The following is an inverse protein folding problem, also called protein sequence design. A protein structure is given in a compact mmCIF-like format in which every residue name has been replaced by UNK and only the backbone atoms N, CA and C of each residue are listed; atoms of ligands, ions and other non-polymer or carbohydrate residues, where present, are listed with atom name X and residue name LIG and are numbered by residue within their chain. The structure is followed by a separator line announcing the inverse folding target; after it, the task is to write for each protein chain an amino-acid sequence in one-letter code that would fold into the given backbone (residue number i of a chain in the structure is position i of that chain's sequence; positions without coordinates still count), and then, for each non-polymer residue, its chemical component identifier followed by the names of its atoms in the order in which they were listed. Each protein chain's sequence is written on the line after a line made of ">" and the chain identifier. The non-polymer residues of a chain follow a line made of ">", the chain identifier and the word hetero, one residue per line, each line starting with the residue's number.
data_IF_471895553216
#
_entry.id   IF_471895553216
#
_cell.length_a   1.000
_cell.length_b   1.000
_cell.length_c   1.000
_cell.angle_alpha   90.00
_cell.angle_beta   90.00
_cell.angle_gamma   90.00
#
_symmetry.space_group_name_H-M   'P 1'
#
loop_
_entity.id
_entity.type
_entity.pdbx_description
1 polymer ?
#
# COMPACT_ATOMS: atom_id res chain seq x y z
N UNK A 1 1.39 -8.92 -67.39
CA UNK A 1 1.31 -9.65 -66.39
C UNK A 1 0.30 -9.62 -64.79
N UNK A 2 -0.41 -10.12 -64.89
CA UNK A 2 -1.68 -9.52 -63.76
C UNK A 2 -0.65 -10.61 -62.59
N UNK A 3 0.38 -10.17 -61.47
CA UNK A 3 0.45 -10.48 -60.44
C UNK A 3 -0.90 -11.28 -59.32
N UNK A 4 -1.25 -12.71 -59.43
CA UNK A 4 -1.66 -13.33 -58.72
C UNK A 4 -1.88 -13.63 -57.70
N UNK A 5 -3.22 -12.51 -57.22
CA UNK A 5 -3.98 -12.19 -55.69
C UNK A 5 -4.23 -12.71 -54.83
N UNK A 6 -3.48 -14.46 -54.92
CA UNK A 6 -3.40 -15.67 -53.93
C UNK A 6 -2.46 -15.59 -53.20
N UNK A 7 -1.15 -14.73 -53.16
CA UNK A 7 0.13 -14.42 -52.31
C UNK A 7 0.16 -14.05 -50.88
N UNK A 8 -1.09 -12.90 -51.14
CA UNK A 8 -1.38 -11.97 -49.96
C UNK A 8 -2.21 -12.62 -49.14
N UNK A 9 -3.11 -13.59 -49.01
CA UNK A 9 -3.68 -13.97 -48.54
C UNK A 9 -3.29 -14.61 -47.31
N UNK A 10 -1.93 -15.87 -47.86
CA UNK A 10 -1.41 -16.42 -46.92
C UNK A 10 -0.83 -16.15 -46.01
N UNK A 11 -0.20 -14.75 -45.60
CA UNK A 11 0.51 -13.95 -44.93
C UNK A 11 -0.59 -13.29 -44.12
N UNK A 12 -1.69 -13.03 -44.23
CA UNK A 12 -2.68 -12.38 -43.39
C UNK A 12 -3.29 -12.96 -42.43
N UNK A 13 -3.17 -14.37 -42.18
CA UNK A 13 -3.57 -15.68 -41.65
C UNK A 13 -3.13 -16.44 -40.84
N UNK A 14 -1.22 -16.09 -40.59
CA UNK A 14 -0.82 -16.50 -39.45
C UNK A 14 0.30 -15.10 -38.86
N UNK A 15 -0.14 -14.09 -39.12
CA UNK A 15 0.28 -12.64 -38.29
C UNK A 15 -0.71 -11.74 -37.37
N UNK A 16 -1.86 -12.91 -36.86
CA UNK A 16 -3.17 -12.99 -35.91
C UNK A 16 -3.04 -13.60 -34.60
N UNK A 17 -2.41 -14.55 -34.61
CA UNK A 17 -2.32 -15.30 -33.55
C UNK A 17 -1.11 -15.23 -32.60
N UNK A 18 -0.46 -13.88 -31.92
CA UNK A 18 0.62 -14.16 -31.14
C UNK A 18 0.50 -12.82 -30.46
N UNK A 19 -0.50 -12.75 -29.80
CA UNK A 19 -0.53 -11.22 -28.98
C UNK A 19 -1.90 -10.96 -27.65
N UNK A 20 -2.08 -12.86 -27.65
CA UNK A 20 -3.25 -12.72 -26.52
C UNK A 20 -2.39 -13.87 -25.34
N UNK A 21 -1.30 -13.39 -24.66
CA UNK A 21 -1.42 -14.20 -23.50
C UNK A 21 -0.95 -13.20 -22.49
N UNK A 22 -2.08 -12.11 -22.50
CA UNK A 22 -1.89 -11.02 -21.50
C UNK A 22 -2.49 -12.09 -20.42
N UNK A 23 -1.42 -12.72 -19.76
CA UNK A 23 -1.61 -13.52 -18.46
C UNK A 23 -2.63 -12.35 -17.14
N UNK A 24 -3.73 -12.83 -17.12
CA UNK A 24 -4.83 -12.41 -16.42
C UNK A 24 -3.92 -12.47 -14.71
N UNK A 25 -4.01 -11.42 -14.16
CA UNK A 25 -3.34 -11.12 -12.91
C UNK A 25 -4.98 -12.52 -11.93
N UNK A 26 -4.72 -13.26 -11.42
CA UNK A 26 -4.84 -14.41 -10.28
C UNK A 26 -5.44 -13.24 -9.46
N UNK A 27 -6.74 -13.09 -9.43
CA UNK A 27 -7.66 -12.92 -7.97
C UNK A 27 -7.64 -13.86 -6.61
N UNK A 28 -6.58 -14.45 -6.25
CA UNK A 28 -6.61 -14.82 -5.16
C UNK A 28 -7.37 -13.96 -3.98
N UNK A 29 -8.05 -14.49 -3.45
CA UNK A 29 -8.52 -14.19 -2.00
C UNK A 29 -7.08 -13.90 -0.82
N UNK A 30 -6.72 -12.69 -0.39
CA UNK A 30 -6.50 -12.53 0.11
C UNK A 30 -5.95 -13.69 1.49
N UNK A 31 -4.74 -13.92 1.66
CA UNK A 31 -4.10 -14.63 2.35
C UNK A 31 -5.06 -14.63 4.12
N UNK A 32 -5.43 -15.45 5.14
CA UNK A 32 -5.71 -15.40 6.54
C UNK A 32 -4.48 -14.97 7.30
N UNK A 33 -3.09 -14.77 6.70
CA UNK A 33 -2.12 -14.31 7.38
C UNK A 33 -2.00 -12.84 6.98
N UNK A 34 -1.76 -12.48 5.71
CA UNK A 34 -2.23 -11.04 4.90
C UNK A 34 -3.09 -10.41 5.92
N UNK A 35 -4.46 -10.68 6.00
CA UNK A 35 -5.50 -10.15 6.59
C UNK A 35 -5.52 -10.04 8.42
N UNK A 36 -4.91 -11.03 8.67
CA UNK A 36 -4.35 -10.43 10.44
C UNK A 36 -3.83 -9.51 10.28
N UNK A 37 -2.23 -9.05 9.40
CA UNK A 37 -1.86 -8.14 9.59
C UNK A 37 -2.22 -6.70 9.02
N UNK A 38 -2.99 -6.70 7.93
CA UNK A 38 -3.78 -5.74 7.18
C UNK A 38 -4.82 -5.37 8.33
N UNK A 39 -5.40 -6.03 8.99
CA UNK A 39 -6.92 -5.86 10.73
C UNK A 39 -5.73 -4.67 11.74
N UNK A 40 -4.11 -5.55 12.10
CA UNK A 40 -3.74 -4.24 13.17
C UNK A 40 -3.20 -3.19 12.66
N UNK A 41 -2.56 -3.13 11.30
CA UNK A 41 -3.07 -2.00 10.24
C UNK A 41 -3.63 -1.01 10.49
N UNK A 42 -4.68 -1.46 9.89
CA UNK A 42 -5.86 -0.77 9.43
C UNK A 42 -6.42 -0.12 10.80
N UNK A 43 -6.35 -0.91 11.98
CA UNK A 43 -6.62 -0.48 13.60
C UNK A 43 -5.79 0.45 14.18
N UNK A 44 -4.33 0.35 13.88
CA UNK A 44 -3.28 1.33 14.20
C UNK A 44 -3.73 2.71 12.92
N UNK A 45 -3.96 2.81 12.05
CA UNK A 45 -4.37 3.59 10.82
C UNK A 45 -5.52 4.62 11.22
N UNK A 46 -6.04 3.66 11.79
CA UNK A 46 -7.65 4.25 12.79
C UNK A 46 -6.88 5.13 13.84
N UNK A 47 -6.19 5.05 15.07
CA UNK A 47 -5.79 5.47 15.57
C UNK A 47 -5.26 7.10 15.57
N UNK A 48 -4.20 6.45 14.06
CA UNK A 48 -3.78 8.04 13.83
C UNK A 48 -5.16 8.64 13.33
N UNK A 49 -5.71 8.38 12.62
CA UNK A 49 -6.81 9.11 11.99
C UNK A 49 -7.73 10.08 13.38
N UNK A 50 -8.03 9.18 14.34
CA UNK A 50 -8.46 10.07 15.55
C UNK A 50 -7.37 10.97 16.00
N UNK A 51 -6.04 10.24 16.66
CA UNK A 51 -5.12 11.19 17.33
C UNK A 51 -4.78 12.47 17.02
N UNK A 52 -4.83 12.42 15.38
CA UNK A 52 -4.30 13.32 14.74
C UNK A 52 -5.73 14.24 14.03
N UNK A 53 -6.79 14.34 14.60
CA UNK A 53 -8.60 14.93 14.67
C UNK A 53 -8.46 14.84 12.47
N UNK A 54 -8.04 13.34 11.79
CA UNK A 54 -7.97 13.58 10.76
C UNK A 54 -9.77 13.99 10.29
N UNK A 55 -10.74 13.45 11.05
CA UNK A 55 -12.17 13.33 10.55
C UNK A 55 -12.51 12.58 10.06
N UNK A 56 -11.75 11.38 9.05
CA UNK A 56 -12.33 9.90 8.35
C UNK A 56 -13.19 8.95 9.12
N UNK A 57 -14.18 8.75 8.84
CA UNK A 57 -15.03 8.07 9.13
C UNK A 57 -15.79 6.69 7.97
N UNK A 58 -16.94 6.36 8.46
CA UNK A 58 -17.14 4.91 7.93
C UNK A 58 -16.55 3.31 8.30
N UNK A 59 -16.83 2.90 7.33
CA UNK A 59 -15.98 1.16 7.51
C UNK A 59 -14.52 1.20 7.68
N UNK A 60 -14.13 1.62 6.61
CA UNK A 60 -12.90 1.87 6.72
C UNK A 60 -12.08 2.70 7.75
N UNK A 61 -12.87 3.40 8.40
CA UNK A 61 -11.98 4.16 9.44
C UNK A 61 -12.61 3.29 10.81
N UNK A 62 -12.68 1.87 10.87
CA UNK A 62 -13.47 1.56 12.30
C UNK A 62 -12.16 1.09 13.07
N UNK A 63 -12.60 1.09 14.59
CA UNK A 63 -11.48 0.36 15.30
C UNK A 63 -12.18 -0.91 15.53
N UNK A 64 -12.84 -1.83 15.06
CA UNK A 64 -13.30 -2.81 14.92
C UNK A 64 -12.17 -4.07 14.11
N UNK A 65 -11.54 -4.24 14.68
CA UNK A 65 -10.44 -5.39 14.19
C UNK A 65 -11.00 -6.26 13.63
N UNK A 66 -12.44 -7.29 13.76
CA UNK A 66 -13.06 -8.38 13.43
C UNK A 66 -13.50 -8.06 11.87
N UNK A 67 -14.20 -6.40 11.71
CA UNK A 67 -14.69 -5.78 10.85
C UNK A 67 -13.53 -6.19 9.60
N UNK A 68 -12.64 -5.38 10.01
CA UNK A 68 -11.32 -5.38 8.88
C UNK A 68 -10.79 -7.03 8.29
N UNK A 69 -10.81 -8.05 9.31
CA UNK A 69 -10.27 -9.21 8.83
C UNK A 69 -11.41 -10.02 8.39
N UNK A 70 -13.01 -9.47 8.63
CA UNK A 70 -13.81 -10.44 7.72
C UNK A 70 -13.74 -9.64 6.34
N UNK A 71 -13.61 -7.97 6.10
CA UNK A 71 -13.47 -7.97 4.71
C UNK A 71 -12.57 -7.88 3.96
N UNK A 72 -11.48 -8.11 4.52
CA UNK A 72 -10.34 -8.72 3.89
C UNK A 72 -10.01 -9.99 3.42
N UNK A 73 -10.61 -11.04 4.51
CA UNK A 73 -10.76 -12.49 3.92
C UNK A 73 -11.75 -12.61 2.51
N UNK A 74 -12.81 -11.54 2.58
CA UNK A 74 -13.55 -11.58 1.38
C UNK A 74 -12.95 -10.72 0.37
N UNK A 75 -11.87 -9.99 0.21
CA UNK A 75 -11.49 -9.52 -0.80
C UNK A 75 -10.14 -10.13 -1.39
N UNK A 76 -10.29 -9.57 -2.75
CA UNK A 76 -8.78 -10.14 -3.33
C UNK A 76 -7.52 -9.67 -2.63
N UNK A 77 -5.90 -10.41 -2.77
CA UNK A 77 -4.97 -9.99 -2.31
C UNK A 77 -4.95 -8.43 -2.69
N UNK A 78 -5.01 -8.36 -4.14
CA UNK A 78 -4.81 -7.27 -4.90
C UNK A 78 -5.29 -5.91 -4.26
N UNK A 79 -7.51 -6.37 -3.78
CA UNK A 79 -8.14 -5.35 -3.52
C UNK A 79 -7.63 -4.93 -1.90
N UNK A 80 -6.70 -5.85 -1.09
CA UNK A 80 -6.71 -5.14 0.28
C UNK A 80 -5.86 -4.76 0.20
N UNK A 81 -4.54 -4.52 -0.76
CA UNK A 81 -3.38 -4.16 -0.94
C UNK A 81 -3.94 -2.52 -1.31
N UNK A 82 -4.56 -2.97 -2.60
CA UNK A 82 -5.46 -1.38 -2.30
C UNK A 82 -5.89 -0.41 -1.68
N UNK A 83 -6.62 -1.13 -0.67
CA UNK A 83 -7.35 -0.51 -0.15
C UNK A 83 -6.47 -0.15 1.66
N UNK A 84 -5.43 -0.75 1.53
CA UNK A 84 -4.46 -0.35 2.51
C UNK A 84 -3.42 1.21 2.11
N UNK A 85 -3.37 1.12 0.58
CA UNK A 85 -2.75 2.26 0.10
C UNK A 85 -3.55 3.37 0.23
N UNK A 86 -4.96 3.07 -0.33
CA UNK A 86 -5.76 4.51 0.05
C UNK A 86 -6.14 4.78 1.28
N UNK A 87 -6.18 4.40 2.15
CA UNK A 87 -6.00 4.91 3.98
C UNK A 87 -4.75 5.43 4.28
N UNK A 88 -3.24 4.87 3.54
CA UNK A 88 -2.37 5.96 3.85
C UNK A 88 -2.53 6.98 3.18
N UNK A 89 -2.96 6.73 1.71
CA UNK A 89 -3.00 7.92 0.78
C UNK A 89 -4.15 9.26 1.24
N UNK A 90 -5.17 8.60 2.29
CA UNK A 90 -5.91 9.69 3.09
C UNK A 90 -4.93 9.94 3.92
N UNK A 91 -4.44 9.29 5.27
CA UNK A 91 -3.66 9.79 6.30
C UNK A 91 -2.46 10.65 5.83
N UNK A 92 -2.06 11.08 4.76
CA UNK A 92 -1.13 11.69 4.05
C UNK A 92 -2.24 12.92 3.84
N UNK A 93 -3.50 13.16 3.58
CA UNK A 93 -4.44 14.38 3.83
C UNK A 93 -4.74 14.84 4.89
N UNK A 94 -4.52 13.98 5.80
CA UNK A 94 -5.30 14.85 6.85
C UNK A 94 -4.85 16.15 7.51
N UNK A 95 -6.34 16.59 7.77
CA UNK A 95 -6.57 18.54 7.97
C UNK A 95 -6.58 18.37 9.51
N UNK A 96 -6.30 17.55 10.57
CA UNK A 96 -5.95 18.14 12.19
C UNK A 96 -4.56 17.92 12.34
N UNK A 97 -3.34 17.13 11.39
CA UNK A 97 -2.35 17.63 11.92
C UNK A 97 -2.02 19.00 12.09
N UNK A 98 -1.42 19.42 13.00
CA UNK A 98 -0.66 20.77 13.00
C UNK A 98 0.75 20.44 12.72
N UNK A 99 1.30 21.26 11.49
CA UNK A 99 2.61 20.87 11.09
C UNK A 99 3.19 22.58 11.73
N UNK A 100 4.87 21.92 12.27
CA UNK A 100 5.28 23.21 12.75
C UNK A 100 5.39 24.45 11.14
N UNK A 101 5.50 25.16 12.02
CA UNK A 101 5.28 26.23 10.74
C UNK A 101 6.71 25.82 10.32
N UNK A 102 6.50 25.99 8.34
CA UNK A 102 7.70 25.29 7.56
C UNK A 102 8.18 24.22 7.51
N UNK A 103 7.11 23.69 8.20
CA UNK A 103 7.17 22.08 7.98
C UNK A 103 7.22 21.70 6.59
N UNK A 104 7.86 20.70 5.88
CA UNK A 104 7.44 19.54 4.65
C UNK A 104 6.53 18.97 4.76
N UNK A 105 5.27 19.12 4.69
CA UNK A 105 3.72 18.18 4.65
C UNK A 105 3.69 16.79 4.14
N UNK A 106 4.50 16.91 3.27
CA UNK A 106 4.37 15.65 2.61
C UNK A 106 5.31 14.52 3.49
N UNK A 107 6.57 15.45 4.08
CA UNK A 107 7.91 14.51 5.24
C UNK A 107 7.36 14.43 6.45
N UNK A 108 6.34 15.09 6.98
CA UNK A 108 5.76 14.83 8.13
C UNK A 108 4.74 14.06 8.09
N UNK A 109 3.83 13.48 6.82
CA UNK A 109 3.19 12.41 6.81
C UNK A 109 4.32 11.01 6.51
N UNK A 110 5.10 11.35 5.95
CA UNK A 110 5.66 10.03 5.53
C UNK A 110 6.03 9.14 6.92
N UNK A 111 7.20 10.47 7.55
CA UNK A 111 7.20 10.44 9.42
C UNK A 111 6.13 9.87 10.26
N UNK A 112 4.86 9.77 10.33
CA UNK A 112 3.86 9.58 10.64
C UNK A 112 3.96 8.05 9.93
N UNK A 113 3.46 7.82 9.22
CA UNK A 113 3.01 6.69 8.34
C UNK A 113 4.41 5.54 8.60
N UNK A 114 5.38 6.08 8.63
CA UNK A 114 6.47 4.93 8.61
C UNK A 114 6.86 4.83 10.88
N UNK A 115 6.22 5.52 11.31
CA UNK A 115 6.63 5.09 12.86
C UNK A 115 5.06 4.25 12.84
N UNK A 116 4.03 4.52 12.37
CA UNK A 116 2.30 3.41 12.35
C UNK A 116 3.15 2.52 11.77
N UNK A 117 3.82 2.05 10.73
CA UNK A 117 4.46 0.99 10.19
C UNK A 117 4.97 0.04 11.08
N UNK A 118 6.24 0.89 11.89
CA UNK A 118 6.76 -0.07 12.63
C UNK A 118 6.43 -0.16 14.51
N UNK A 119 5.08 0.62 14.69
CA UNK A 119 4.35 -0.03 15.28
C UNK A 119 3.66 -1.06 15.41
N UNK A 120 3.16 -1.33 14.08
CA UNK A 120 2.74 -2.55 13.47
C UNK A 120 3.78 -3.91 13.25
N UNK A 121 5.15 -3.49 12.84
CA UNK A 121 5.82 -3.97 12.74
C UNK A 121 6.22 -4.98 14.82
N UNK A 122 6.27 -4.41 15.28
CA UNK A 122 6.60 -4.37 16.84
C UNK A 122 5.35 -5.08 17.79
N UNK A 123 3.88 -4.56 17.09
CA UNK A 123 3.00 -5.10 17.90
C UNK A 123 2.19 -6.60 16.79
N UNK A 124 3.21 -6.90 15.67
CA UNK A 124 3.25 -8.13 15.24
C UNK A 124 4.29 -9.54 15.11
N UNK A 125 4.92 -9.13 16.28
CA UNK A 125 5.90 -9.70 16.51
C UNK A 125 7.31 -9.95 15.33
N UNK A 126 7.21 -8.91 14.35
CA UNK A 126 8.22 -9.10 13.23
C UNK A 126 9.89 -9.04 12.90
N UNK A 127 10.27 -8.42 14.78
CA UNK A 127 11.39 -7.70 14.35
C UNK A 127 12.14 -7.41 13.38
N UNK A 128 11.71 -6.65 12.52
CA UNK A 128 12.14 -5.70 11.74
C UNK A 128 13.05 -4.60 12.20
N UNK A 129 14.26 -4.48 11.34
CA UNK A 129 15.22 -3.67 12.33
C UNK A 129 16.13 -2.64 11.12
N UNK A 130 16.67 -2.04 12.10
CA UNK A 130 17.81 -0.51 10.84
C UNK A 130 17.03 0.19 10.84
N UNK A 131 17.52 1.04 10.45
CA UNK A 131 17.11 2.74 10.15
C UNK A 131 15.51 2.91 9.40
N UNK A 132 15.45 2.03 9.02
CA UNK A 132 13.58 2.12 7.90
C UNK A 132 12.45 1.44 9.32
N UNK A 133 13.18 1.16 10.09
CA UNK A 133 12.48 0.09 11.16
C UNK A 133 12.72 1.03 12.53
N UNK A 134 12.40 2.37 12.56
CA UNK A 134 12.85 3.46 14.09
C UNK A 134 11.35 3.91 14.11
N UNK A 135 11.21 3.73 15.66
CA UNK A 135 10.20 5.10 16.21
C UNK A 135 10.48 6.78 16.07
N UNK A 136 12.22 7.00 16.02
CA UNK A 136 12.40 8.24 15.81
C UNK A 136 11.45 9.66 14.44
N UNK A 137 10.67 10.36 14.96
CA UNK A 137 10.33 10.93 13.88
C UNK A 137 11.40 11.50 12.92
N UNK A 138 12.24 12.48 13.99
CA UNK A 138 13.15 13.27 12.98
C UNK A 138 13.73 12.35 11.82
N UNK A 139 14.06 11.41 12.55
CA UNK A 139 15.09 10.37 11.31
C UNK A 139 14.34 10.51 10.16
N UNK A 140 12.90 9.94 10.11
CA UNK A 140 12.07 9.55 8.97
C UNK A 140 11.43 10.95 8.48
N UNK A 141 12.26 12.08 9.01
CA UNK A 141 11.58 13.26 8.24
C UNK A 141 13.20 13.85 7.45
N UNK A 142 14.06 14.03 8.05
CA UNK A 142 15.36 14.14 7.79
C UNK A 142 15.64 13.42 6.50
N UNK A 143 15.63 11.91 6.51
CA UNK A 143 15.17 11.00 5.09
C UNK A 143 14.44 11.85 3.95
N UNK A 144 13.45 11.88 4.39
CA UNK A 144 12.46 12.49 3.45
C UNK A 144 12.34 13.54 2.80
N UNK A 145 13.31 14.69 3.72
CA UNK A 145 14.18 15.87 2.91
C UNK A 145 14.49 15.74 2.19
N UNK A 146 15.59 14.87 2.03
CA UNK A 146 15.97 14.30 0.38
C UNK A 146 15.93 13.36 -0.73
N UNK A 147 14.92 12.88 -0.27
CA UNK A 147 14.06 11.27 -0.76
C UNK A 147 12.67 11.91 -1.60
N UNK A 148 12.89 12.06 -3.03
CA UNK A 148 11.57 12.14 -3.93
C UNK A 148 9.81 11.60 -3.70
N UNK A 149 9.21 12.26 -3.94
CA UNK A 149 7.80 11.77 -3.74
C UNK A 149 7.93 10.23 -3.78
N UNK A 150 8.63 9.91 -5.37
CA UNK A 150 8.42 8.58 -5.54
C UNK A 150 8.88 7.73 -4.83
N UNK A 151 10.30 7.98 -4.06
CA UNK A 151 11.11 7.23 -3.14
C UNK A 151 10.14 7.31 -1.85
N UNK A 152 9.60 7.80 -1.13
CA UNK A 152 8.72 8.13 -0.11
C UNK A 152 8.35 7.15 -0.33
N UNK A 153 7.04 7.10 -1.59
CA UNK A 153 6.20 5.97 -1.72
C UNK A 153 6.06 4.67 -1.73
N UNK A 154 7.28 4.44 -2.54
CA UNK A 154 8.28 3.25 -2.83
C UNK A 154 8.63 2.36 -1.55
N UNK A 155 9.20 3.48 -0.57
CA UNK A 155 9.76 3.20 0.38
C UNK A 155 8.32 2.64 1.76
N UNK A 156 7.01 3.13 2.00
CA UNK A 156 6.15 3.03 2.64
C UNK A 156 5.88 1.44 1.84
N UNK A 157 5.81 1.49 0.70
CA UNK A 157 5.00 0.40 -0.13
C UNK A 157 5.86 -1.08 0.13
N UNK A 158 7.41 -0.75 0.03
CA UNK A 158 7.94 -1.64 0.07
C UNK A 158 8.26 -1.97 2.29
N UNK A 159 8.33 -1.35 2.88
CA UNK A 159 7.91 -1.29 4.57
C UNK A 159 6.52 -2.30 4.64
N UNK A 160 5.53 -2.00 4.10
CA UNK A 160 4.25 -2.64 3.89
C UNK A 160 4.36 -4.14 3.59
N UNK A 161 5.34 -3.97 2.60
CA UNK A 161 5.35 -5.71 2.10
C UNK A 161 6.49 -6.74 3.08
N UNK A 162 7.13 -6.13 3.49
CA UNK A 162 7.51 -6.70 5.00
C UNK A 162 7.04 -7.14 5.43
N UNK A 163 6.04 -6.30 5.94
CA UNK A 163 5.04 -6.68 7.53
C UNK A 163 4.29 -7.70 6.90
N UNK A 164 3.77 -7.63 5.37
CA UNK A 164 3.23 -8.88 4.83
C UNK A 164 3.64 -10.11 4.83
N UNK A 165 4.84 -9.82 4.70
CA UNK A 165 5.92 -11.46 4.31
C UNK A 165 6.15 -12.12 5.78
N UNK A 166 6.42 -11.07 6.77
CA UNK A 166 6.73 -11.20 8.20
C UNK A 166 5.54 -12.10 8.89
N UNK A 167 4.77 -11.66 8.54
CA UNK A 167 3.23 -12.13 9.02
C UNK A 167 3.19 -13.82 8.52
N UNK A 168 3.41 -13.92 7.00
CA UNK A 168 3.26 -15.40 6.66
C UNK A 168 4.24 -16.60 7.45
#
# INVERSE_FOLDING_TARGET
>A
MKLSLKIKIRYSFMLLLLMLAVGSPSSYAASKMYCSTYTKTAVAQNAQNIENNCGYTGPRWSSDPEHHNEWCLNASGQTAQRENLARINQLAKCPGVQFPAGADKRCNIYSIVSIGQNKANLSTGCELSGPTWSSNYGHHYSWCLTASQELTNAQITARQRELDKCAQ
#
